data_IF_193721789665
#
_entry.id   IF_193721789665
#
_cell.length_a   1.000
_cell.length_b   1.000
_cell.length_c   1.000
_cell.angle_alpha   90.00
_cell.angle_beta   90.00
_cell.angle_gamma   90.00
#
_symmetry.space_group_name_H-M   'P 1'
#
loop_
_entity.id
_entity.type
_entity.pdbx_description
1 polymer ?
#
# COMPACT_ATOMS: atom_id res chain seq x y z
N UNK A 1 -8.11 -14.38 -0.27
CA UNK A 1 -6.77 -14.54 -0.46
C UNK A 1 -7.12 -14.58 -1.91
N UNK A 2 -6.30 -13.93 -2.82
CA UNK A 2 -6.22 -14.34 -4.28
C UNK A 2 -5.26 -14.23 -4.91
N UNK A 3 -5.02 -15.96 -5.60
CA UNK A 3 -3.44 -16.14 -5.82
C UNK A 3 -3.85 -16.89 -7.57
N UNK A 4 -2.97 -17.13 -8.25
CA UNK A 4 -2.75 -17.28 -9.46
C UNK A 4 -1.63 -18.81 -9.45
N UNK A 5 -2.86 -20.05 -9.24
CA UNK A 5 -1.78 -21.22 -9.38
C UNK A 5 -0.99 -21.93 -10.12
N UNK A 6 -1.19 -21.45 -11.20
CA UNK A 6 0.33 -21.52 -12.23
C UNK A 6 1.64 -20.42 -11.96
N UNK A 7 1.49 -19.73 -10.83
CA UNK A 7 2.72 -18.94 -10.32
C UNK A 7 3.03 -17.89 -10.84
N UNK A 8 2.06 -17.18 -11.90
CA UNK A 8 2.34 -16.25 -13.31
C UNK A 8 1.79 -14.77 -12.57
N UNK A 9 2.91 -13.81 -12.43
CA UNK A 9 2.10 -12.51 -12.37
C UNK A 9 1.83 -11.79 -13.02
N UNK A 10 0.46 -11.29 -12.66
CA UNK A 10 -0.39 -10.51 -13.89
C UNK A 10 -0.80 -9.31 -12.94
N UNK A 11 -1.54 -8.32 -13.58
CA UNK A 11 -2.27 -7.09 -13.13
C UNK A 11 -3.54 -7.62 -12.48
N UNK A 12 -3.97 -8.75 -13.11
CA UNK A 12 -5.80 -9.29 -12.88
C UNK A 12 -5.50 -9.72 -11.68
N UNK A 13 -4.72 -10.34 -10.81
CA UNK A 13 -4.97 -10.69 -9.52
C UNK A 13 -5.15 -9.25 -8.79
N UNK A 14 -4.24 -8.80 -9.03
CA UNK A 14 -4.89 -7.20 -8.18
C UNK A 14 -6.28 -6.53 -8.31
N UNK A 15 -6.36 -6.52 -9.60
CA UNK A 15 -7.58 -6.06 -9.98
C UNK A 15 -8.95 -6.76 -9.34
N UNK A 16 -8.48 -8.42 -9.12
CA UNK A 16 -9.54 -9.48 -8.51
C UNK A 16 -9.27 -8.93 -6.86
N UNK A 17 -8.32 -8.57 -6.38
CA UNK A 17 -7.99 -9.03 -4.93
C UNK A 17 -9.15 -7.21 -4.65
N UNK A 18 -9.12 -6.37 -5.07
CA UNK A 18 -9.51 -5.08 -5.01
C UNK A 18 -10.72 -5.16 -5.11
N UNK A 19 -11.29 -5.79 -5.84
CA UNK A 19 -12.90 -6.69 -6.08
C UNK A 19 -13.28 -7.32 -5.10
N UNK A 20 -12.22 -8.52 -4.58
CA UNK A 20 -12.59 -8.92 -3.11
C UNK A 20 -12.99 -7.89 -2.08
N UNK A 21 -11.47 -6.53 -1.82
CA UNK A 21 -11.92 -6.06 -0.95
C UNK A 21 -13.46 -4.99 -0.88
N UNK A 22 -14.09 -4.93 -2.28
CA UNK A 22 -15.26 -4.28 -2.82
C UNK A 22 -16.47 -4.88 -2.40
N UNK A 23 -16.71 -6.16 -2.48
CA UNK A 23 -17.33 -7.28 -2.28
C UNK A 23 -17.48 -7.53 -0.92
N UNK A 24 -16.47 -7.36 0.14
CA UNK A 24 -16.58 -7.50 1.18
C UNK A 24 -16.93 -6.24 2.33
N UNK A 25 -17.23 -5.37 1.46
CA UNK A 25 -17.49 -3.86 2.00
C UNK A 25 -18.94 -3.59 3.38
N UNK A 26 -19.59 -4.87 2.90
CA UNK A 26 -20.56 -5.16 4.30
C UNK A 26 -19.99 -5.67 5.40
N UNK A 27 -18.81 -5.88 5.40
CA UNK A 27 -18.40 -6.99 6.36
C UNK A 27 -17.08 -5.30 7.28
N UNK A 28 -16.93 -4.56 6.85
CA UNK A 28 -16.07 -3.83 7.12
C UNK A 28 -17.12 -2.84 8.74
N UNK A 29 -16.73 -2.25 9.75
CA UNK A 29 -17.93 -1.43 10.27
C UNK A 29 -17.55 -0.09 9.01
N UNK A 30 -19.03 0.50 9.47
CA UNK A 30 -19.05 1.48 8.91
C UNK A 30 -19.09 2.45 10.24
N UNK A 31 -18.42 3.72 9.82
CA UNK A 31 -18.38 4.80 10.67
C UNK A 31 -19.76 5.53 10.83
N UNK A 32 -20.39 6.70 11.23
CA UNK A 32 -21.07 7.63 11.49
C UNK A 32 -20.54 8.31 10.15
N UNK A 33 -19.88 8.90 9.66
CA UNK A 33 -19.12 9.44 8.37
C UNK A 33 -19.23 8.37 7.71
N UNK A 34 -19.84 8.49 6.41
CA UNK A 34 -19.89 7.56 4.79
C UNK A 34 -18.25 7.85 3.96
N UNK A 35 -17.60 8.93 4.57
CA UNK A 35 -16.08 8.94 4.12
C UNK A 35 -15.18 7.76 4.78
N UNK A 36 -15.16 7.37 5.91
CA UNK A 36 -14.73 6.54 6.83
C UNK A 36 -14.70 5.25 6.77
N UNK A 37 -13.61 4.90 7.29
CA UNK A 37 -13.82 3.14 7.59
C UNK A 37 -12.88 2.90 8.47
N UNK A 38 -12.97 1.55 9.12
CA UNK A 38 -11.76 1.11 10.22
C UNK A 38 -10.52 0.97 9.35
N UNK A 39 -10.78 0.36 7.81
CA UNK A 39 -9.26 0.40 6.90
C UNK A 39 -9.73 -0.76 6.51
N UNK A 40 -9.10 -1.18 5.11
CA UNK A 40 -9.02 -2.10 4.24
C UNK A 40 -7.87 -2.07 3.20
N UNK A 41 -6.51 -3.22 2.88
CA UNK A 41 -5.75 -3.16 2.50
C UNK A 41 -5.29 -4.56 1.80
N UNK A 42 -4.68 -4.50 0.45
CA UNK A 42 -3.92 -5.57 0.16
C UNK A 42 -2.37 -5.84 0.41
N UNK A 43 -1.73 -6.79 0.47
CA UNK A 43 -0.46 -7.32 0.53
C UNK A 43 -0.17 -7.75 -1.27
N UNK A 44 0.93 -7.32 -1.87
CA UNK A 44 1.35 -7.89 -3.05
C UNK A 44 2.15 -8.39 -2.54
N UNK A 45 3.15 -8.99 -3.57
CA UNK A 45 4.42 -9.70 -4.44
C UNK A 45 5.51 -8.30 -4.49
N UNK A 46 6.68 -8.05 -4.66
CA UNK A 46 7.75 -7.18 -4.72
C UNK A 46 7.23 -6.05 -6.42
N UNK A 47 6.49 -5.11 -6.51
CA UNK A 47 6.21 -4.80 -8.03
C UNK A 47 7.42 -4.36 -8.90
N UNK A 48 8.49 -4.98 -8.73
CA UNK A 48 9.48 -5.04 -9.48
C UNK A 48 9.42 -3.86 -10.98
N UNK A 49 8.84 -4.14 -11.66
CA UNK A 49 8.99 -3.92 -12.79
C UNK A 49 8.32 -2.31 -12.95
N UNK A 50 7.06 -2.31 -12.42
CA UNK A 50 6.66 -0.93 -11.94
C UNK A 50 7.66 0.36 -10.84
N UNK A 51 8.59 -0.46 -9.95
CA UNK A 51 10.25 -0.05 -9.29
C UNK A 51 10.95 0.65 -10.21
N UNK A 52 11.35 -0.59 -11.30
CA UNK A 52 12.45 -0.30 -12.24
C UNK A 52 12.21 1.09 -13.10
N UNK A 53 10.29 1.56 -13.57
CA UNK A 53 10.34 2.42 -14.17
C UNK A 53 9.89 3.64 -13.32
N UNK A 54 9.64 3.71 -11.89
CA UNK A 54 9.79 4.97 -11.54
C UNK A 54 10.91 5.30 -10.55
N UNK A 55 11.83 4.69 -10.08
CA UNK A 55 13.00 4.68 -9.65
C UNK A 55 13.80 5.51 -10.31
N UNK A 56 14.26 5.41 -11.67
CA UNK A 56 15.19 6.14 -12.65
C UNK A 56 14.34 8.07 -12.51
N UNK A 57 13.28 8.16 -12.53
CA UNK A 57 13.06 9.69 -12.38
C UNK A 57 13.15 10.22 -10.92
N UNK A 58 13.52 9.48 -10.00
CA UNK A 58 13.78 10.10 -8.47
C UNK A 58 15.05 10.05 -8.22
N UNK A 59 16.05 9.47 -9.24
CA UNK A 59 17.65 9.47 -9.17
C UNK A 59 17.70 8.13 -8.40
N UNK A 60 17.09 7.10 -8.23
CA UNK A 60 17.59 5.94 -7.63
C UNK A 60 17.66 4.80 -8.39
N UNK A 61 18.96 4.19 -8.27
CA UNK A 61 19.30 2.88 -9.06
C UNK A 61 18.74 2.07 -8.40
N UNK A 62 17.88 1.22 -9.17
CA UNK A 62 17.21 -0.09 -8.56
C UNK A 62 18.10 -0.95 -8.50
N UNK A 63 18.50 -1.87 -8.21
CA UNK A 63 19.08 -3.57 -8.10
C UNK A 63 18.26 -4.35 -8.73
N UNK A 64 18.98 -5.51 -9.23
CA UNK A 64 18.31 -6.69 -9.89
C UNK A 64 16.79 -7.08 -8.60
N UNK A 65 15.97 -7.97 -9.48
CA UNK A 65 14.94 -8.18 -8.41
C UNK A 65 15.34 -9.24 -7.56
N UNK A 66 15.36 -9.46 -6.18
CA UNK A 66 15.58 -10.11 -4.96
C UNK A 66 16.51 -9.92 -4.07
N UNK A 67 17.38 -8.47 -5.21
CA UNK A 67 18.53 -7.49 -4.79
C UNK A 67 18.20 -6.51 -3.94
N UNK A 68 17.01 -5.99 -3.60
CA UNK A 68 16.73 -5.19 -2.33
C UNK A 68 14.97 -5.31 -1.84
N UNK A 69 15.14 -4.49 -0.84
CA UNK A 69 13.77 -4.48 -0.16
C UNK A 69 13.13 -2.91 -0.32
N UNK A 70 11.88 -3.30 -0.53
CA UNK A 70 11.07 -1.89 0.17
C UNK A 70 10.27 -1.84 1.27
N UNK A 71 10.09 -0.80 1.86
CA UNK A 71 9.25 -0.29 2.87
C UNK A 71 7.94 0.65 2.47
N UNK A 72 6.96 0.30 3.50
CA UNK A 72 5.90 1.42 3.35
C UNK A 72 5.76 1.30 4.44
N UNK A 73 6.39 2.96 4.77
CA UNK A 73 6.18 3.61 6.66
C UNK A 73 5.79 4.97 6.08
N UNK A 74 4.60 5.10 7.63
CA UNK A 74 3.58 5.59 8.07
C UNK A 74 4.51 7.01 8.91
N UNK A 75 4.78 7.85 8.32
CA UNK A 75 5.74 9.12 9.23
C UNK A 75 4.12 10.47 9.46
N UNK A 76 4.45 10.54 11.23
CA UNK A 76 3.60 11.75 11.42
C UNK A 76 3.52 12.96 10.46
N UNK A 77 2.15 13.43 10.12
CA UNK A 77 1.96 14.42 9.24
C UNK A 77 2.69 15.78 9.38
N UNK A 78 3.02 16.31 10.23
CA UNK A 78 4.55 17.24 11.13
C UNK A 78 5.51 17.32 10.96
N UNK A 79 6.11 18.19 10.45
CA UNK A 79 7.53 17.82 10.60
C UNK A 79 7.78 19.22 10.92
N UNK A 80 7.85 19.60 12.17
CA UNK A 80 8.23 20.83 13.23
C UNK A 80 8.31 20.86 14.17
N UNK A 81 9.36 21.39 15.42
CA UNK A 81 9.67 21.59 16.36
C UNK A 81 8.03 21.42 17.41
N UNK A 82 8.37 20.42 18.82
CA UNK A 82 7.11 20.07 19.54
C UNK A 82 7.00 21.50 19.96
N UNK A 83 5.76 22.04 19.93
CA UNK A 83 5.41 23.80 20.12
C UNK A 83 5.99 23.53 21.71
N UNK A 84 6.44 24.04 22.21
CA UNK A 84 6.38 24.10 23.74
C UNK A 84 4.60 25.27 23.98
N UNK A 85 4.10 24.39 24.31
CA UNK A 85 2.99 24.89 25.32
C UNK A 85 1.91 24.19 25.02
N UNK A 86 2.01 22.75 25.47
CA UNK A 86 1.01 21.50 25.84
C UNK A 86 1.06 21.20 27.22
N UNK A 87 0.77 22.52 27.63
CA UNK A 87 0.09 22.62 29.42
C UNK A 87 -1.33 23.17 29.84
N UNK A 88 -2.28 21.54 29.64
CA UNK A 88 -3.68 22.34 30.28
C UNK A 88 -4.83 22.81 29.55
#
# INVERSE_FOLDING_TARGET
>A
MVANIKGIKSHDIVEDALQVLINLGHRGACGCDPETGDGAGILIQMPHEFLRKICPSNNIALPEDGKYGVGVVFLPPFRGTPSLNAKR
#
